data_IF_544608994313
#
_entry.id   IF_544608994313
#
_cell.length_a   1.000
_cell.length_b   1.000
_cell.length_c   1.000
_cell.angle_alpha   90.00
_cell.angle_beta   90.00
_cell.angle_gamma   90.00
#
_symmetry.space_group_name_H-M   'P 1'
#
loop_
_entity.id
_entity.type
_entity.pdbx_description
1 polymer ?
#
# COMPACT_ATOMS: atom_id res chain seq x y z
N UNK A 1 27.70 7.33 -9.13
CA UNK A 1 26.77 6.30 -9.42
C UNK A 1 25.52 6.10 -9.58
N UNK A 2 24.52 5.83 -10.12
CA UNK A 2 23.34 5.65 -10.29
C UNK A 2 22.87 5.25 -8.74
N UNK A 3 21.57 6.24 -8.52
CA UNK A 3 20.77 6.31 -7.57
C UNK A 3 20.24 4.30 -7.98
N UNK A 4 19.71 3.80 -6.84
CA UNK A 4 18.96 2.28 -6.77
C UNK A 4 17.65 2.52 -6.55
N UNK A 5 16.71 2.34 -6.98
CA UNK A 5 15.38 2.38 -6.72
C UNK A 5 14.78 1.10 -6.52
N UNK A 6 14.52 0.82 -4.89
CA UNK A 6 13.59 -0.41 -4.69
C UNK A 6 11.98 0.08 -4.98
N UNK A 7 11.17 -0.40 -6.21
CA UNK A 7 10.24 -0.19 -6.36
C UNK A 7 9.36 -1.69 -5.86
N UNK A 8 8.60 -1.36 -4.81
CA UNK A 8 7.73 -2.23 -4.45
C UNK A 8 6.48 -2.41 -4.82
N UNK A 9 5.97 -3.69 -5.81
CA UNK A 9 4.74 -3.30 -6.18
C UNK A 9 4.25 -4.94 -6.35
N UNK A 10 3.07 -5.36 -6.66
CA UNK A 10 2.62 -6.50 -7.28
C UNK A 10 2.87 -7.34 -8.17
N UNK A 11 2.85 -6.33 -9.28
CA UNK A 11 3.23 -6.93 -10.13
C UNK A 11 4.64 -5.82 -10.63
N UNK A 12 5.14 -6.65 -12.07
CA UNK A 12 6.51 -6.20 -12.66
C UNK A 12 6.23 -4.92 -13.06
N UNK A 13 7.41 -3.89 -13.00
CA UNK A 13 7.24 -2.75 -13.45
C UNK A 13 7.03 -2.37 -15.17
N UNK A 14 7.59 -3.76 -15.64
CA UNK A 14 7.33 -3.62 -17.12
C UNK A 14 6.11 -4.46 -17.57
N UNK A 15 5.25 -4.35 -16.63
CA UNK A 15 3.90 -5.08 -17.10
C UNK A 15 2.40 -3.90 -17.29
N UNK A 16 2.54 -3.67 -18.77
CA UNK A 16 1.94 -2.23 -19.26
C UNK A 16 -0.08 -2.73 -18.84
N UNK A 17 -0.24 -3.68 -18.73
CA UNK A 17 -1.57 -4.41 -18.17
C UNK A 17 -2.17 -3.70 -16.91
N UNK A 18 -1.01 -3.81 -15.87
CA UNK A 18 -1.31 -3.98 -14.03
C UNK A 18 -1.76 -2.66 -14.18
N UNK A 19 -2.75 -2.49 -13.38
CA UNK A 19 -3.53 -1.10 -12.41
C UNK A 19 -3.54 -0.13 -14.05
N UNK A 20 -4.62 -0.56 -14.85
CA UNK A 20 -4.61 0.45 -16.45
C UNK A 20 -3.55 1.29 -16.73
N UNK A 21 -2.15 0.60 -16.85
CA UNK A 21 -1.22 1.03 -17.21
C UNK A 21 -0.09 2.13 -16.35
N UNK A 22 -0.65 2.04 -15.48
CA UNK A 22 0.02 3.30 -14.52
C UNK A 22 1.21 2.88 -13.58
N UNK A 23 1.02 1.56 -13.37
CA UNK A 23 2.43 0.89 -13.15
C UNK A 23 3.90 0.97 -13.55
N UNK A 24 2.90 0.33 -15.18
CA UNK A 24 4.12 0.84 -16.21
C UNK A 24 5.00 2.41 -16.52
N UNK A 25 3.67 2.84 -16.45
CA UNK A 25 4.46 4.64 -16.27
C UNK A 25 5.06 5.10 -15.43
N UNK A 26 4.89 4.98 -14.18
CA UNK A 26 5.17 5.23 -13.36
C UNK A 26 6.83 4.65 -12.79
N UNK A 27 7.08 3.38 -12.99
CA UNK A 27 8.45 2.77 -13.52
C UNK A 27 8.70 3.76 -14.41
N UNK A 28 8.86 3.60 -15.50
CA UNK A 28 9.29 4.18 -16.37
C UNK A 28 9.68 6.10 -16.08
N UNK A 29 9.20 6.34 -15.85
CA UNK A 29 9.25 7.85 -15.18
C UNK A 29 10.64 8.22 -14.07
N UNK A 30 10.17 6.87 -13.23
CA UNK A 30 11.28 6.84 -12.50
C UNK A 30 12.71 5.93 -12.82
N UNK A 31 12.52 6.01 -13.73
CA UNK A 31 14.04 5.09 -14.38
C UNK A 31 14.96 6.02 -14.91
N UNK A 32 13.92 7.08 -15.20
CA UNK A 32 15.04 8.20 -15.61
C UNK A 32 15.60 8.66 -14.48
N UNK A 33 15.27 8.72 -13.25
CA UNK A 33 16.09 9.47 -12.43
C UNK A 33 17.38 8.37 -11.96
N UNK A 34 17.28 6.90 -11.89
CA UNK A 34 17.91 5.62 -11.35
C UNK A 34 17.48 4.18 -11.67
N UNK A 35 18.27 3.57 -11.20
CA UNK A 35 18.10 1.63 -11.66
C UNK A 35 16.92 1.86 -10.74
N UNK A 36 16.37 0.84 -11.49
CA UNK A 36 14.95 0.10 -11.40
C UNK A 36 15.25 -0.98 -10.45
N UNK A 37 14.89 -1.46 -9.08
CA UNK A 37 15.26 -2.93 -8.30
C UNK A 37 13.91 -3.43 -8.00
N UNK A 38 13.02 -4.24 -8.69
CA UNK A 38 11.87 -4.65 -8.70
C UNK A 38 12.12 -5.57 -7.49
N UNK A 39 11.23 -5.24 -6.50
CA UNK A 39 10.91 -6.09 -4.91
C UNK A 39 9.47 -6.68 -5.20
N UNK A 40 8.82 -8.01 -5.36
CA UNK A 40 7.36 -8.24 -5.82
C UNK A 40 6.98 -8.14 -4.06
N UNK A 41 5.81 -7.78 -4.21
CA UNK A 41 5.00 -8.50 -3.48
C UNK A 41 4.16 -9.33 -3.47
N UNK A 42 4.04 -10.79 -2.99
CA UNK A 42 3.44 -11.78 -3.40
C UNK A 42 1.67 -12.06 -2.39
N UNK A 43 1.09 -12.29 -2.42
CA UNK A 43 -0.10 -12.72 -1.94
C UNK A 43 0.26 -14.14 -1.22
N UNK A 44 0.35 -14.48 -0.23
CA UNK A 44 0.65 -16.12 0.63
C UNK A 44 -0.39 -16.94 0.52
N UNK A 45 -0.25 -18.25 0.41
CA UNK A 45 -1.79 -18.80 -0.18
C UNK A 45 -2.29 -19.16 1.31
N UNK A 46 -1.81 -19.22 2.65
CA UNK A 46 -2.49 -18.98 3.59
C UNK A 46 -3.43 -17.92 3.77
N UNK A 47 -3.04 -16.68 3.81
CA UNK A 47 -3.58 -15.59 3.19
C UNK A 47 -4.87 -15.61 2.37
N UNK A 48 -5.07 -15.98 1.32
CA UNK A 48 -6.44 -16.25 0.86
C UNK A 48 -6.90 -17.33 1.32
N UNK A 49 -7.04 -18.59 1.86
CA UNK A 49 -7.46 -18.84 2.43
C UNK A 49 -8.60 -18.52 3.38
N UNK A 50 -7.58 -17.58 4.78
CA UNK A 50 -8.31 -17.25 5.46
C UNK A 50 -8.97 -16.10 5.32
N UNK A 51 -8.94 -15.25 4.22
CA UNK A 51 -9.45 -13.88 3.89
C UNK A 51 -10.86 -14.80 3.46
N UNK A 52 -11.08 -15.67 2.30
CA UNK A 52 -12.43 -15.99 2.16
C UNK A 52 -13.13 -17.11 3.49
N UNK A 53 -12.34 -17.71 3.82
CA UNK A 53 -12.99 -18.20 5.11
C UNK A 53 -14.10 -16.75 5.62
N UNK A 54 -13.15 -15.50 6.39
CA UNK A 54 -13.83 -15.32 7.02
C UNK A 54 -14.47 -14.35 6.36
N UNK A 55 -14.33 -13.92 5.00
CA UNK A 55 -15.43 -13.35 3.88
C UNK A 55 -17.03 -14.27 3.95
N UNK A 56 -16.51 -15.24 3.94
CA UNK A 56 -17.78 -16.52 4.26
C UNK A 56 -18.12 -15.95 4.93
N UNK A 57 -17.72 -16.00 6.37
CA UNK A 57 -18.21 -16.05 7.73
C UNK A 57 -18.76 -14.46 8.01
N UNK A 58 -18.46 -13.48 7.34
CA UNK A 58 -18.93 -12.49 7.88
C UNK A 58 -20.42 -11.97 7.12
N UNK A 59 -20.49 -12.84 6.18
CA UNK A 59 -21.77 -12.82 5.17
C UNK A 59 -22.97 -13.27 6.12
N UNK A 60 -22.50 -14.13 7.06
CA UNK A 60 -23.47 -14.60 7.73
C UNK A 60 -24.50 -13.76 9.16
N UNK A 61 -23.64 -12.75 9.44
CA UNK A 61 -23.98 -11.59 9.75
C UNK A 61 -24.36 -10.37 9.26
N UNK A 62 -24.47 -10.95 8.01
CA UNK A 62 -24.78 -9.83 6.61
C UNK A 62 -23.89 -8.54 6.80
N UNK A 63 -22.63 -8.86 7.04
CA UNK A 63 -21.38 -7.96 7.16
C UNK A 63 -20.41 -8.52 6.10
N UNK A 64 -19.62 -7.26 6.15
CA UNK A 64 -18.32 -7.28 5.06
C UNK A 64 -17.10 -7.25 5.97
N UNK A 65 -15.77 -8.17 5.35
CA UNK A 65 -14.45 -7.90 6.27
C UNK A 65 -13.68 -7.59 5.10
N UNK A 66 -12.66 -6.66 4.79
CA UNK A 66 -11.47 -5.97 4.30
C UNK A 66 -10.10 -6.66 5.29
N UNK A 67 -10.21 -8.15 4.54
CA UNK A 67 -8.82 -9.00 5.55
C UNK A 67 -7.11 -8.33 5.70
N UNK A 68 -7.16 -7.81 4.51
CA UNK A 68 -5.94 -6.65 4.33
C UNK A 68 -5.77 -5.87 6.01
N UNK A 69 -6.97 -5.00 5.78
CA UNK A 69 -6.72 -4.23 6.91
C UNK A 69 -7.35 -4.83 8.40
N UNK A 70 -6.79 -5.93 8.77
CA UNK A 70 -7.15 -6.45 10.11
C UNK A 70 -5.48 -6.75 10.31
N UNK A 71 -5.13 -6.75 11.89
CA UNK A 71 -3.59 -7.04 12.27
C UNK A 71 -3.17 -8.82 11.72
N UNK A 72 -4.09 -9.15 11.66
CA UNK A 72 -3.71 -10.91 11.05
C UNK A 72 -3.71 -11.24 9.68
N UNK A 73 -4.27 -10.29 8.84
CA UNK A 73 -4.21 -10.45 7.49
C UNK A 73 -2.98 -9.39 7.25
N UNK A 74 -2.96 -7.85 7.51
CA UNK A 74 -1.73 -7.46 7.63
C UNK A 74 -0.41 -8.15 7.71
N UNK A 75 -0.14 -8.58 8.93
CA UNK A 75 0.81 -9.48 9.26
C UNK A 75 0.97 -10.44 8.21
N UNK A 76 0.38 -10.98 8.06
CA UNK A 76 0.40 -12.68 6.91
C UNK A 76 0.89 -12.41 5.51
N UNK A 77 0.24 -10.87 5.00
CA UNK A 77 0.49 -10.40 4.17
C UNK A 77 2.24 -9.57 4.02
N UNK A 78 2.28 -8.98 5.29
CA UNK A 78 3.54 -8.71 5.18
C UNK A 78 4.91 -9.31 5.26
N UNK A 79 4.64 -10.80 5.88
CA UNK A 79 5.50 -11.87 5.81
C UNK A 79 6.47 -12.08 4.47
N UNK A 80 6.18 -11.28 3.19
CA UNK A 80 6.77 -11.57 2.07
C UNK A 80 8.49 -12.19 2.06
N UNK A 81 9.05 -13.42 1.88
CA UNK A 81 10.11 -13.05 2.70
C UNK A 81 11.38 -12.53 1.62
N UNK A 82 11.09 -11.90 1.21
CA UNK A 82 12.28 -11.70 -0.08
C UNK A 82 12.70 -10.45 0.05
N UNK A 83 12.02 -9.16 0.62
CA UNK A 83 12.18 -7.61 0.08
C UNK A 83 13.54 -7.28 1.06
N UNK A 84 13.49 -7.94 2.40
CA UNK A 84 14.73 -7.61 3.08
C UNK A 84 15.92 -7.17 2.56
N UNK A 85 16.28 -8.83 2.28
CA UNK A 85 17.67 -8.62 1.55
C UNK A 85 17.91 -7.50 0.48
N UNK A 86 16.92 -7.51 -0.37
CA UNK A 86 16.98 -6.70 -1.39
C UNK A 86 16.72 -5.32 -1.17
N UNK A 87 16.12 -4.85 -0.16
CA UNK A 87 16.57 -3.57 0.48
C UNK A 87 17.52 -2.95 1.12
N UNK A 88 18.71 -3.81 1.21
CA UNK A 88 20.08 -3.38 1.20
C UNK A 88 20.93 -2.67 0.51
N UNK A 89 20.58 -3.23 -0.89
CA UNK A 89 20.85 -2.93 -2.42
C UNK A 89 20.15 -1.08 -2.80
N UNK A 90 19.35 -0.89 -1.96
CA UNK A 90 18.72 -0.05 -2.70
C UNK A 90 18.46 1.53 -1.65
N UNK A 91 18.55 2.57 -2.58
CA UNK A 91 19.32 4.21 -1.59
C UNK A 91 17.78 4.48 -1.45
N UNK A 92 16.85 4.55 -2.04
CA UNK A 92 15.34 4.67 -1.93
C UNK A 92 14.33 4.00 -2.51
N UNK A 93 13.45 3.73 -1.64
CA UNK A 93 12.01 2.87 -1.83
C UNK A 93 11.18 3.67 -2.56
N UNK A 94 10.57 3.43 -3.31
CA UNK A 94 9.34 3.64 -3.79
C UNK A 94 8.08 2.46 -3.72
N UNK A 95 7.07 2.65 -3.14
CA UNK A 95 5.83 1.73 -2.81
C UNK A 95 4.88 2.00 -3.46
N UNK A 96 4.27 0.83 -4.65
CA UNK A 96 3.30 1.57 -5.59
C UNK A 96 2.05 0.79 -4.82
N UNK A 97 1.36 1.71 -4.23
CA UNK A 97 -0.43 1.05 -3.80
C UNK A 97 -0.35 0.23 -2.78
N UNK A 98 0.51 -0.72 -2.49
CA UNK A 98 0.50 -1.49 -1.13
C UNK A 98 1.78 -1.49 -0.17
N UNK A 99 1.61 -1.02 0.82
CA UNK A 99 2.54 -0.91 1.34
C UNK A 99 2.66 -1.59 2.50
N UNK A 100 1.95 -2.90 3.12
CA UNK A 100 1.80 -3.48 3.82
C UNK A 100 3.15 -4.17 4.37
N UNK A 101 3.77 -4.51 3.78
CA UNK A 101 5.47 -5.00 4.06
C UNK A 101 5.49 -4.48 4.86
N UNK A 102 5.77 -2.89 5.00
CA UNK A 102 6.62 -1.94 5.48
C UNK A 102 5.87 -2.05 7.38
N UNK A 103 4.89 -2.73 7.67
CA UNK A 103 3.98 -2.82 8.78
C UNK A 103 5.17 -3.98 9.93
N UNK A 104 5.71 -4.85 9.37
CA UNK A 104 6.82 -5.65 9.99
C UNK A 104 8.10 -4.99 9.49
N UNK A 105 8.36 -4.43 8.34
CA UNK A 105 9.87 -4.27 7.59
C UNK A 105 10.60 -2.77 8.42
N UNK A 106 11.27 -2.51 8.77
CA UNK A 106 11.90 -1.57 9.43
C UNK A 106 13.60 -1.59 8.79
N UNK A 107 13.26 0.21 8.22
CA UNK A 107 14.40 0.51 7.41
C UNK A 107 15.03 1.53 7.36
N UNK A 108 16.08 1.92 7.32
CA UNK A 108 16.72 3.65 7.37
C UNK A 108 16.40 4.42 6.48
N UNK A 109 16.23 3.60 4.91
CA UNK A 109 16.08 4.27 3.88
C UNK A 109 14.38 5.17 3.45
N UNK A 110 14.85 6.24 3.17
CA UNK A 110 13.85 6.97 2.71
C UNK A 110 12.41 6.41 1.75
N UNK A 111 11.42 6.46 2.49
CA UNK A 111 10.29 5.46 1.59
C UNK A 111 9.26 6.66 0.93
N UNK A 112 8.89 6.26 -0.03
CA UNK A 112 8.08 7.05 -1.08
C UNK A 112 6.91 6.42 -0.76
N UNK A 113 5.71 6.39 -0.82
CA UNK A 113 4.47 5.89 -0.93
C UNK A 113 3.27 6.55 -1.81
N UNK A 114 3.11 6.08 -3.16
CA UNK A 114 2.24 6.35 -4.10
C UNK A 114 0.86 5.57 -3.78
N UNK A 115 0.01 6.15 -3.57
CA UNK A 115 -1.60 6.02 -2.90
C UNK A 115 -2.71 6.32 -3.95
N UNK A 116 -3.81 6.23 -4.20
CA UNK A 116 -4.82 6.49 -5.25
C UNK A 116 -6.12 6.70 -4.12
N UNK A 117 -5.89 5.52 -2.79
CA UNK A 117 -7.36 6.02 -2.21
C UNK A 117 -6.47 6.32 -0.26
N UNK A 118 -7.03 6.50 0.62
CA UNK A 118 -7.16 5.75 1.80
C UNK A 118 -8.28 4.56 2.09
N UNK A 119 -7.64 4.03 3.13
CA UNK A 119 -9.21 3.31 3.57
C UNK A 119 -9.96 4.11 4.19
N UNK A 120 -9.86 4.99 5.07
CA UNK A 120 -11.02 5.77 5.74
C UNK A 120 -11.80 6.59 4.51
N UNK A 121 -11.32 6.91 3.82
CA UNK A 121 -11.63 7.49 2.44
C UNK A 121 -12.60 6.34 1.65
N UNK A 122 -12.32 5.55 1.16
CA UNK A 122 -12.98 4.05 0.94
C UNK A 122 -14.26 3.48 1.65
N UNK A 123 -14.27 3.77 2.81
CA UNK A 123 -15.49 3.18 4.02
C UNK A 123 -16.46 4.24 3.60
N UNK A 124 -17.50 3.31 3.24
CA UNK A 124 -18.94 3.65 2.68
C UNK A 124 -18.84 3.73 1.96
N UNK A 125 -17.80 4.44 0.71
CA UNK A 125 -17.96 4.64 -0.73
C UNK A 125 -17.96 4.06 -1.36
N UNK A 126 -16.66 2.69 -1.37
CA UNK A 126 -16.28 1.92 -2.17
C UNK A 126 -17.63 0.70 -1.64
N UNK A 127 -17.76 -0.29 -2.86
CA UNK A 127 -19.14 -1.41 -2.38
C UNK A 127 -18.24 -2.63 -1.64
N UNK A 128 -16.73 -2.51 -1.70
CA UNK A 128 -16.07 -3.47 -0.97
C UNK A 128 -15.91 -3.42 0.59
N UNK A 129 -16.00 -1.84 0.75
CA UNK A 129 -15.75 -1.05 1.85
C UNK A 129 -17.31 -0.80 2.64
N UNK A 130 -18.30 -0.87 1.97
CA UNK A 130 -19.32 -0.84 2.96
C UNK A 130 -19.95 -2.14 3.55
N UNK A 131 -20.46 -1.81 4.90
CA UNK A 131 -21.31 -2.57 5.47
C UNK A 131 -20.37 -3.00 6.13
N UNK A 132 -18.71 -2.76 6.64
CA UNK A 132 -17.92 -2.90 7.33
C UNK A 132 -17.78 -3.48 9.11
N UNK A 133 -17.71 -4.81 9.88
CA UNK A 133 -17.45 -4.71 10.72
C UNK A 133 -16.60 -3.77 11.81
N UNK A 134 -17.39 -3.01 12.79
CA UNK A 134 -16.98 -1.45 13.22
C UNK A 134 -15.41 -1.64 13.89
N UNK A 135 -15.08 -3.25 13.73
CA UNK A 135 -13.58 -3.45 14.88
C UNK A 135 -12.64 -3.19 13.57
N UNK A 136 -13.57 -3.58 12.35
CA UNK A 136 -12.49 -3.68 10.99
C UNK A 136 -12.47 -2.33 10.43
N UNK A 137 -13.31 -1.24 10.55
CA UNK A 137 -12.89 -0.29 10.30
C UNK A 137 -12.16 0.47 11.21
N UNK A 138 -12.29 0.10 12.25
CA UNK A 138 -11.14 0.80 13.20
C UNK A 138 -9.83 0.43 13.18
N UNK A 139 -9.82 -1.07 13.18
CA UNK A 139 -8.40 -1.40 13.23
C UNK A 139 -7.31 -0.93 11.76
N UNK A 140 -8.12 -1.11 10.72
CA UNK A 140 -7.98 -0.45 9.32
C UNK A 140 -7.43 0.57 9.42
N UNK A 141 -8.16 2.11 10.32
CA UNK A 141 -7.36 3.18 10.22
C UNK A 141 -6.54 3.18 11.00
N UNK A 142 -6.69 2.34 11.89
CA UNK A 142 -5.03 2.39 12.60
C UNK A 142 -4.17 2.29 12.55
N UNK A 143 -3.84 0.93 11.56
CA UNK A 143 -2.91 -0.26 10.71
C UNK A 143 -2.41 1.48 9.49
N UNK A 144 -3.59 1.90 9.22
CA UNK A 144 -3.12 2.82 7.86
C UNK A 144 -2.56 3.80 8.42
N UNK A 145 -2.17 4.54 9.36
CA UNK A 145 -1.82 5.55 9.97
C UNK A 145 -0.52 5.66 10.87
N UNK A 146 -0.58 4.28 11.13
CA UNK A 146 1.08 3.80 11.60
C UNK A 146 1.68 3.39 10.32
N UNK A 147 1.46 3.15 9.43
CA UNK A 147 2.15 2.79 8.19
C UNK A 147 2.34 4.07 7.63
N UNK A 148 1.64 4.89 7.46
CA UNK A 148 1.87 6.18 7.00
C UNK A 148 3.43 7.01 7.56
N UNK A 149 3.07 7.10 9.32
CA UNK A 149 4.14 7.50 9.59
C UNK A 149 5.80 6.99 9.52
N UNK A 150 5.58 6.12 9.04
CA UNK A 150 6.78 5.56 8.24
C UNK A 150 7.03 6.12 6.88
N UNK A 151 6.55 6.86 6.26
CA UNK A 151 6.76 7.50 5.29
C UNK A 151 7.44 8.65 5.08
N UNK A 152 8.78 8.93 4.40
CA UNK A 152 9.01 10.25 4.15
C UNK A 152 8.59 11.05 3.38
N UNK A 153 8.06 10.73 2.16
CA UNK A 153 7.22 11.60 1.38
C UNK A 153 5.63 10.38 0.89
N UNK A 154 4.44 11.18 0.71
CA UNK A 154 3.26 10.30 0.17
C UNK A 154 2.93 11.05 -0.69
N UNK A 155 3.01 10.64 -2.11
CA UNK A 155 2.21 11.26 -3.03
C UNK A 155 0.83 10.33 -3.73
N UNK A 156 -0.34 11.41 -3.77
CA UNK A 156 -1.62 11.37 -4.06
C UNK A 156 -2.10 11.34 -5.16
N UNK A 157 -2.66 10.38 -6.02
CA UNK A 157 -3.54 10.55 -6.86
C UNK A 157 -4.30 11.69 -7.27
N UNK A 158 -4.81 12.67 -6.54
CA UNK A 158 -5.66 13.09 -6.49
C UNK A 158 -5.95 14.02 -4.78
N UNK A 159 -6.34 14.86 -5.13
CA UNK A 159 -6.69 15.81 -3.73
C UNK A 159 -7.74 15.31 -3.02
N UNK A 160 -8.29 14.59 -3.47
CA UNK A 160 -9.45 14.02 -2.72
C UNK A 160 -8.47 13.00 -1.61
N UNK A 161 -7.47 12.41 -1.99
CA UNK A 161 -6.45 10.97 -1.60
C UNK A 161 -5.94 11.92 -0.50
N UNK A 162 -5.39 13.25 -1.12
CA UNK A 162 -4.38 14.26 0.05
C UNK A 162 -5.33 14.80 0.75
N UNK A 163 -6.54 14.87 0.72
CA UNK A 163 -7.15 15.61 2.13
C UNK A 163 -7.24 14.37 3.07
N UNK A 164 -7.95 13.14 2.55
CA UNK A 164 -7.90 12.25 3.37
C UNK A 164 -6.83 11.79 4.27
N UNK A 165 -5.37 11.59 3.81
CA UNK A 165 -4.02 11.54 4.10
C UNK A 165 -3.54 12.30 5.47
N UNK A 166 -3.79 14.03 5.25
CA UNK A 166 -4.05 14.55 6.08
C UNK A 166 -4.76 14.46 7.28
N UNK A 167 -6.47 14.82 6.70
CA UNK A 167 -7.21 14.75 7.77
C UNK A 167 -7.58 13.56 8.39
N UNK A 168 -7.67 12.42 7.79
CA UNK A 168 -8.09 10.91 8.76
C UNK A 168 -7.11 10.47 8.86
N UNK A 169 -5.89 10.58 8.49
CA UNK A 169 -4.88 9.74 9.08
C UNK A 169 -3.47 10.37 9.85
N UNK A 170 -4.12 12.01 9.79
CA UNK A 170 -2.93 13.00 10.93
C UNK A 170 -1.80 12.80 10.26
N UNK A 171 -1.26 13.07 8.89
CA UNK A 171 -0.13 13.04 8.32
C UNK A 171 0.24 14.58 8.48
N UNK A 172 1.20 15.13 8.41
CA UNK A 172 1.85 16.14 8.06
C UNK A 172 2.01 16.40 6.73
N UNK A 173 1.10 17.70 6.37
CA UNK A 173 1.10 17.80 5.00
C UNK A 173 2.48 18.09 4.25
N UNK A 174 3.65 18.57 4.74
CA UNK A 174 4.76 18.87 3.70
C UNK A 174 5.03 17.67 3.10
N UNK A 175 4.55 16.54 3.67
CA UNK A 175 5.44 15.56 3.34
C UNK A 175 4.21 14.39 2.09
N UNK A 176 2.85 15.06 1.90
CA UNK A 176 1.97 14.72 1.38
C UNK A 176 1.83 15.76 -0.06
N UNK A 177 1.72 14.85 -0.80
CA UNK A 177 1.90 15.70 -2.46
C UNK A 177 0.62 15.28 -3.39
N UNK A 178 0.35 15.93 -4.18
CA UNK A 178 -0.62 15.52 -5.12
C UNK A 178 0.07 15.51 -6.43
N UNK A 179 -0.03 14.61 -7.34
CA UNK A 179 0.14 14.48 -8.80
C UNK A 179 -0.95 13.48 -9.20
N UNK A 180 -1.69 14.77 -10.21
CA UNK A 180 -2.58 14.05 -11.16
C UNK A 180 -2.16 12.85 -12.25
N UNK A 181 -3.03 11.98 -12.82
CA UNK A 181 -2.77 10.97 -13.65
C UNK A 181 -3.05 11.62 -14.78
N UNK A 182 -2.26 11.92 -16.17
CA UNK A 182 -3.14 12.30 -16.90
C UNK A 182 -2.49 11.29 -17.72
#
# INVERSE_FOLDING_TARGET
>A
MAIKIGYVSQFAPNDRRASSGTNYKVAEQLSKYGEIIWLPINTPKIYRILELTLKAFARLFQKRIYFLYTKLGCNLFARSPNIVSQLKQCDIIFVFFNAAPFLIISTSKPIIYLTDATFPAMIDYYPPFCNLFHFNKKQGIRLEENLFNKFSAIVCSSDWAKKSVINDLNQNKEKVHSIEFI
#
